data_IF_062788344186
#
_entry.id   IF_062788344186
#
_cell.length_a   1.000
_cell.length_b   1.000
_cell.length_c   1.000
_cell.angle_alpha   90.00
_cell.angle_beta   90.00
_cell.angle_gamma   90.00
#
_symmetry.space_group_name_H-M   'P 1'
#
loop_
_entity.id
_entity.type
_entity.pdbx_description
1 polymer ?
#
# COMPACT_ATOMS: atom_id res chain seq x y z
N UNK A 1 -13.34 24.21 7.39
CA UNK A 1 -14.04 23.01 7.11
C UNK A 1 -13.36 21.65 6.62
N UNK A 2 -12.95 20.60 7.88
CA UNK A 2 -12.55 19.48 7.51
C UNK A 2 -13.13 18.44 6.39
N UNK A 3 -12.71 18.23 5.39
CA UNK A 3 -13.89 17.64 4.53
C UNK A 3 -13.34 15.81 4.91
N UNK A 4 -14.29 15.68 5.63
CA UNK A 4 -14.36 13.99 6.38
C UNK A 4 -14.75 13.16 4.80
N UNK A 5 -13.26 12.75 4.27
CA UNK A 5 -13.39 12.23 3.22
C UNK A 5 -13.31 11.03 3.52
N UNK A 6 -14.47 9.58 3.68
CA UNK A 6 -14.41 8.82 4.25
C UNK A 6 -13.09 7.84 4.06
N UNK A 7 -12.61 8.17 5.66
CA UNK A 7 -11.34 6.84 5.40
C UNK A 7 -11.73 5.71 6.04
N UNK A 8 -13.13 5.26 5.38
CA UNK A 8 -13.27 3.77 5.81
C UNK A 8 -12.15 2.66 5.04
N UNK A 9 -11.59 1.90 6.19
CA UNK A 9 -11.04 0.90 5.99
C UNK A 9 -11.05 0.03 5.04
N UNK A 10 -10.39 0.28 4.04
CA UNK A 10 -10.37 -0.55 3.04
C UNK A 10 -10.80 -1.89 3.49
N UNK A 11 -11.70 -2.48 3.34
CA UNK A 11 -11.70 -3.98 3.80
C UNK A 11 -11.24 -5.05 2.22
N UNK A 12 -9.97 -5.59 2.28
CA UNK A 12 -9.47 -5.87 0.79
C UNK A 12 -10.82 -6.86 0.96
N UNK A 13 -10.42 -7.37 -0.36
CA UNK A 13 -11.40 -8.47 -0.81
C UNK A 13 -10.58 -10.14 -0.47
N UNK A 14 -11.32 -10.86 0.21
CA UNK A 14 -10.81 -12.20 0.58
C UNK A 14 -9.49 -12.78 -0.80
N UNK A 15 -7.91 -12.93 -0.29
CA UNK A 15 -7.19 -12.99 -0.87
C UNK A 15 -6.28 -12.13 -1.66
N UNK A 16 -6.68 -10.85 -1.21
CA UNK A 16 -5.82 -9.79 -1.11
C UNK A 16 -4.58 -10.11 -0.61
N UNK A 17 -3.31 -9.79 -1.42
CA UNK A 17 -1.73 -9.46 -0.89
C UNK A 17 -1.54 -9.38 0.62
N UNK A 18 -0.98 -10.13 1.25
CA UNK A 18 -0.57 -9.38 2.83
C UNK A 18 0.09 -8.02 2.67
N UNK A 19 0.97 -7.77 1.63
CA UNK A 19 1.67 -6.76 1.77
C UNK A 19 0.68 -5.31 0.56
N UNK A 20 -0.61 -5.45 -0.18
CA UNK A 20 -1.08 -4.53 -0.34
C UNK A 20 -2.02 -4.47 1.09
N UNK A 21 -2.66 -5.40 1.70
CA UNK A 21 -3.54 -4.95 3.21
C UNK A 21 -2.06 -4.21 3.70
N UNK A 22 -1.38 -4.17 3.88
CA UNK A 22 -0.21 -3.16 4.79
C UNK A 22 -0.73 -2.10 4.19
N UNK A 23 0.18 -1.91 2.97
CA UNK A 23 0.07 -0.72 2.40
C UNK A 23 -1.45 0.06 2.84
N UNK A 24 -2.71 -0.42 2.31
CA UNK A 24 -3.52 0.06 2.23
C UNK A 24 -3.93 0.24 4.25
N UNK A 25 -3.78 -0.34 4.69
CA UNK A 25 -3.70 0.18 6.53
C UNK A 25 -3.24 1.24 6.51
N UNK A 26 -1.57 1.13 6.07
CA UNK A 26 -0.83 2.43 6.17
C UNK A 26 -1.42 3.58 5.61
N UNK A 27 -2.00 3.65 4.89
CA UNK A 27 -2.82 5.14 4.06
C UNK A 27 -3.87 5.49 5.02
N UNK A 28 -4.41 4.52 5.59
CA UNK A 28 -5.62 4.67 6.23
C UNK A 28 -5.10 5.24 7.65
N UNK A 29 -3.96 4.87 8.22
CA UNK A 29 -3.46 5.16 9.30
C UNK A 29 -2.46 6.89 9.55
N UNK A 30 -2.01 7.38 8.00
CA UNK A 30 -1.29 8.31 7.97
C UNK A 30 -2.48 9.12 7.32
N UNK A 31 -4.10 8.56 6.92
CA UNK A 31 -4.97 9.77 6.14
C UNK A 31 -4.27 9.63 4.86
N UNK A 32 -3.77 9.22 4.29
CA UNK A 32 -2.94 9.48 2.58
C UNK A 32 -4.29 8.74 1.97
N UNK A 33 -4.62 9.65 0.78
CA UNK A 33 -5.77 9.41 -0.33
C UNK A 33 -4.88 8.68 -1.60
N UNK A 34 -5.89 7.96 -2.05
CA UNK A 34 -4.99 7.52 -3.48
C UNK A 34 -4.66 8.44 -4.46
N UNK A 35 -4.91 9.90 -4.34
CA UNK A 35 -4.89 10.89 -5.39
C UNK A 35 -3.54 11.37 -4.72
N UNK A 36 -3.38 11.73 -3.26
CA UNK A 36 -1.96 11.97 -2.99
C UNK A 36 -0.60 11.09 -3.15
N UNK A 37 -1.39 9.77 -3.00
CA UNK A 37 -0.11 8.26 -2.91
C UNK A 37 0.23 8.44 -4.39
N UNK A 38 -0.50 8.50 -5.21
CA UNK A 38 -0.78 9.02 -6.51
C UNK A 38 0.66 9.43 -7.13
N UNK A 39 0.53 10.70 -6.62
CA UNK A 39 1.12 11.68 -6.66
C UNK A 39 2.53 11.69 -6.27
N UNK A 40 2.43 11.22 -5.08
CA UNK A 40 3.84 11.08 -4.42
C UNK A 40 4.57 10.32 -4.69
N UNK A 41 4.43 8.97 -5.41
CA UNK A 41 4.83 7.35 -5.61
C UNK A 41 4.96 7.81 -7.22
N UNK A 42 3.98 8.59 -8.01
CA UNK A 42 4.08 7.94 -9.41
C UNK A 42 3.59 6.89 -10.05
N UNK A 43 2.59 6.34 -9.41
CA UNK A 43 2.00 5.18 -9.52
C UNK A 43 0.48 5.72 -9.37
N UNK A 44 -0.11 5.80 -11.05
CA UNK A 44 -1.48 6.17 -11.50
C UNK A 44 -2.57 5.53 -9.86
N UNK A 45 -3.71 6.74 -9.84
CA UNK A 45 -4.49 5.95 -8.89
C UNK A 45 -5.00 4.77 -9.14
N UNK A 46 -5.54 4.87 -10.78
CA UNK A 46 -6.34 3.44 -11.74
C UNK A 46 -5.39 2.25 -11.06
N UNK A 47 -4.47 2.04 -11.11
CA UNK A 47 -3.18 1.09 -10.64
C UNK A 47 -3.32 0.71 -9.48
N UNK A 48 -3.46 1.83 -8.60
CA UNK A 48 -3.40 1.81 -6.79
C UNK A 48 -4.78 1.15 -6.45
N UNK A 49 -5.94 1.73 -7.13
CA UNK A 49 -7.18 0.88 -7.01
C UNK A 49 -7.58 -0.66 -7.18
N UNK A 50 -6.77 -0.76 -8.45
CA UNK A 50 -7.00 -2.38 -9.38
C UNK A 50 -6.05 -3.56 -8.13
N UNK A 51 -5.04 -2.94 -7.50
CA UNK A 51 -4.53 -3.96 -6.59
C UNK A 51 -5.21 -4.75 -5.26
N UNK A 52 -6.22 -3.61 -5.08
CA UNK A 52 -7.18 -4.06 -3.88
C UNK A 52 -7.75 -5.66 -4.24
N UNK A 53 -8.53 -5.64 -5.67
CA UNK A 53 -9.05 -6.47 -6.31
C UNK A 53 -8.74 -7.68 -7.15
N UNK A 54 -7.62 -7.37 -7.99
CA UNK A 54 -7.16 -8.47 -9.03
C UNK A 54 -6.42 -8.12 -9.64
N UNK A 55 -5.19 -6.93 -9.61
CA UNK A 55 -3.59 -6.18 -9.67
C UNK A 55 -2.64 -6.90 -8.41
N UNK A 56 -1.83 -7.38 -9.04
CA UNK A 56 -0.45 -7.87 -8.79
C UNK A 56 0.58 -7.03 -9.06
N UNK A 57 1.10 -5.85 -8.00
CA UNK A 57 2.55 -5.20 -7.98
C UNK A 57 3.39 -5.62 -9.01
N UNK A 58 3.80 -4.92 -9.60
CA UNK A 58 5.35 -5.50 -9.58
C UNK A 58 6.69 -4.51 -8.55
N UNK A 59 7.60 -5.20 -8.26
CA UNK A 59 8.67 -4.95 -7.22
C UNK A 59 8.41 -3.23 -7.01
N UNK A 60 9.03 -2.48 -7.89
CA UNK A 60 9.08 -1.22 -8.49
C UNK A 60 7.80 -0.16 -7.96
N UNK A 61 6.78 -0.80 -7.93
CA UNK A 61 5.64 0.18 -8.24
C UNK A 61 5.06 0.18 -6.46
N UNK A 62 5.17 -1.05 -5.84
CA UNK A 62 5.57 -1.47 -4.60
C UNK A 62 6.35 -0.32 -3.64
N UNK A 63 7.34 -0.76 -4.06
CA UNK A 63 8.87 0.03 -3.38
C UNK A 63 8.22 1.33 -3.43
N UNK A 64 7.75 2.21 -4.24
CA UNK A 64 7.16 3.66 -4.78
C UNK A 64 6.68 3.89 -3.43
N UNK A 65 5.42 3.23 -4.04
CA UNK A 65 4.36 3.30 -2.95
C UNK A 65 4.85 3.64 -1.52
N UNK A 66 5.49 2.34 -1.07
CA UNK A 66 5.81 2.24 0.05
C UNK A 66 6.93 3.87 0.24
N UNK A 67 7.77 3.56 0.12
CA UNK A 67 8.54 5.16 -0.10
C UNK A 67 7.82 6.41 0.59
N UNK A 68 7.02 6.84 -0.79
CA UNK A 68 5.49 7.86 -0.73
C UNK A 68 5.16 7.76 1.12
N UNK A 69 5.01 6.61 1.56
CA UNK A 69 4.16 7.33 3.25
C UNK A 69 5.44 6.78 4.10
N UNK A 70 7.10 7.00 3.43
CA UNK A 70 7.60 6.87 4.79
C UNK A 70 8.46 5.55 5.16
N UNK A 71 7.97 4.41 4.45
CA UNK A 71 8.45 2.75 4.50
C UNK A 71 9.37 2.75 3.32
N UNK A 72 10.28 1.63 4.03
CA UNK A 72 11.40 0.35 3.04
C UNK A 72 10.50 -1.09 2.88
N UNK A 73 10.66 -1.04 1.74
CA UNK A 73 11.04 -2.95 1.73
C UNK A 73 12.07 -3.78 2.00
N UNK A 74 12.13 -4.28 2.93
CA UNK A 74 13.11 -4.97 3.35
C UNK A 74 12.92 -6.61 3.02
N UNK A 75 14.24 -7.48 2.88
CA UNK A 75 14.30 -8.81 2.91
C UNK A 75 14.59 -9.02 4.19
N UNK A 76 13.78 -9.96 5.16
CA UNK A 76 13.90 -10.66 6.42
C UNK A 76 13.94 -12.15 6.73
N UNK A 77 14.78 -12.70 6.90
CA UNK A 77 15.24 -13.66 7.30
C UNK A 77 14.25 -14.37 8.15
N UNK A 78 13.66 -16.25 7.55
CA UNK A 78 12.11 -16.22 8.44
C UNK A 78 12.59 -16.81 9.39
N UNK A 79 13.55 -17.73 9.58
CA UNK A 79 14.38 -18.55 10.28
C UNK A 79 15.62 -18.78 10.56
N UNK A 80 16.40 -18.33 11.62
CA UNK A 80 18.19 -18.26 11.44
C UNK A 80 18.38 -19.49 11.85
N UNK A 81 19.86 -19.29 10.55
CA UNK A 81 20.52 -20.77 10.20
C UNK A 81 21.27 -20.89 11.69
N UNK A 82 20.56 -21.88 12.59
CA UNK A 82 21.38 -22.26 13.68
C UNK A 82 22.43 -23.07 13.47
N UNK A 83 24.01 -21.97 13.22
CA UNK A 83 25.26 -22.73 12.85
C UNK A 83 25.58 -24.22 13.77
#
# INVERSE_FOLDING_TARGET
MAKMIYYKRSNPKANTHPLITRLLDEMAEQQCTYDELSKRSGVSKPTLKQWRSRGVPNMINLEAAFGALGYELTVKRIKDVSQ
#
